data_IF_201172211322
#
_entry.id   IF_201172211322
#
_cell.length_a   1.000
_cell.length_b   1.000
_cell.length_c   1.000
_cell.angle_alpha   90.00
_cell.angle_beta   90.00
_cell.angle_gamma   90.00
#
_symmetry.space_group_name_H-M   'P 1'
#
loop_
_entity.id
_entity.type
_entity.pdbx_description
1 polymer ?
#
# COMPACT_ATOMS: atom_id res chain seq x y z
N UNK A 1 -11.75 7.92 27.10
CA UNK A 1 -11.20 6.61 27.16
C UNK A 1 -10.66 6.79 25.40
N UNK A 2 -9.52 6.28 25.45
CA UNK A 2 -8.72 6.48 23.93
C UNK A 2 -9.10 5.18 23.11
N UNK A 3 -10.06 5.53 21.87
CA UNK A 3 -10.20 4.74 20.71
C UNK A 3 -9.31 3.66 20.36
N UNK A 4 -8.89 2.45 20.82
CA UNK A 4 -7.96 1.86 20.20
C UNK A 4 -8.44 0.93 18.90
N UNK A 5 -7.03 1.65 18.32
CA UNK A 5 -7.60 1.06 16.51
C UNK A 5 -6.93 -0.69 16.40
N UNK A 6 -5.81 -0.07 16.95
CA UNK A 6 -4.59 -1.43 16.99
C UNK A 6 -4.46 -1.98 18.02
N UNK A 7 -4.36 -3.89 18.75
CA UNK A 7 -3.82 -4.15 19.48
C UNK A 7 -3.02 -5.19 19.01
N UNK A 8 -1.70 -5.53 19.54
CA UNK A 8 -1.15 -6.43 19.21
C UNK A 8 -0.77 -7.22 20.60
N UNK A 9 -0.64 -8.68 21.01
CA UNK A 9 -0.54 -9.52 22.02
C UNK A 9 0.30 -10.48 21.62
N UNK A 10 1.59 -10.57 22.50
CA UNK A 10 2.65 -11.36 22.42
C UNK A 10 3.00 -12.45 21.22
N UNK A 11 2.85 -11.43 19.61
CA UNK A 11 2.61 -12.14 18.75
C UNK A 11 4.09 -12.49 18.02
N UNK A 12 4.22 -14.03 17.69
CA UNK A 12 5.40 -14.64 17.57
C UNK A 12 5.19 -15.27 15.85
N UNK A 13 6.01 -15.24 15.24
CA UNK A 13 6.24 -15.68 13.62
C UNK A 13 7.75 -16.61 13.73
N UNK A 14 7.60 -17.37 13.44
CA UNK A 14 8.86 -18.19 12.53
C UNK A 14 8.77 -18.87 11.28
N UNK A 15 10.35 -18.96 10.37
CA UNK A 15 10.52 -19.72 9.75
C UNK A 15 11.59 -20.88 10.11
N UNK A 16 10.63 -21.83 9.76
CA UNK A 16 11.56 -23.43 10.05
C UNK A 16 12.22 -22.96 11.73
N UNK A 17 13.46 -23.25 11.64
CA UNK A 17 13.96 -23.15 12.41
C UNK A 17 14.59 -21.60 13.58
N UNK A 18 13.99 -20.88 12.56
CA UNK A 18 13.92 -19.21 12.95
C UNK A 18 13.00 -18.51 13.47
N UNK A 19 13.09 -17.95 14.40
CA UNK A 19 12.50 -16.96 15.20
C UNK A 19 12.55 -15.48 14.83
N UNK A 20 11.63 -15.29 13.20
CA UNK A 20 11.57 -13.81 13.46
C UNK A 20 10.91 -12.86 13.76
N UNK A 21 9.55 -13.16 14.54
CA UNK A 21 9.11 -12.11 15.61
C UNK A 21 8.91 -13.09 16.73
N UNK A 22 9.07 -12.43 18.00
CA UNK A 22 9.84 -12.67 19.13
C UNK A 22 8.66 -12.22 19.94
N UNK A 23 7.37 -12.58 20.20
CA UNK A 23 6.36 -11.95 21.33
C UNK A 23 6.55 -10.63 21.42
N UNK A 24 6.23 -9.95 20.50
CA UNK A 24 5.76 -8.66 19.75
C UNK A 24 4.19 -8.45 20.56
N UNK A 25 4.42 -7.13 21.92
CA UNK A 25 3.32 -6.57 22.22
C UNK A 25 2.89 -5.08 22.08
N UNK A 26 2.33 -4.35 21.38
CA UNK A 26 1.85 -2.80 21.25
C UNK A 26 0.39 -2.43 20.85
N UNK A 27 0.17 -0.99 21.65
CA UNK A 27 -0.77 -0.88 20.95
C UNK A 27 -1.14 0.84 19.93
N UNK A 28 -1.67 0.72 19.24
CA UNK A 28 -1.44 2.22 18.22
C UNK A 28 -3.14 2.78 18.38
N UNK A 29 -3.15 3.71 18.93
CA UNK A 29 -4.28 4.47 18.59
C UNK A 29 -5.67 5.03 17.65
N UNK A 30 -6.46 5.09 17.36
CA UNK A 30 -7.37 5.84 16.04
C UNK A 30 -6.52 7.67 16.22
N UNK A 31 -6.08 7.43 14.70
CA UNK A 31 -5.32 9.01 14.76
C UNK A 31 -3.56 9.25 15.19
N UNK A 32 -3.36 8.30 15.78
CA UNK A 32 -2.26 8.27 15.88
C UNK A 32 -1.19 7.34 14.76
N UNK A 33 0.42 7.78 14.99
CA UNK A 33 0.94 7.16 13.97
C UNK A 33 2.19 6.30 14.95
N UNK A 34 2.32 5.54 14.74
CA UNK A 34 3.66 4.48 15.28
C UNK A 34 4.04 3.83 14.78
N UNK A 35 5.87 4.05 14.48
CA UNK A 35 7.01 4.11 14.08
C UNK A 35 7.47 2.74 14.26
N UNK A 36 7.90 1.93 13.49
CA UNK A 36 9.01 0.39 14.23
C UNK A 36 9.64 0.89 13.49
N UNK A 37 11.05 0.89 14.01
CA UNK A 37 12.58 1.00 14.20
C UNK A 37 13.49 -0.04 13.91
N UNK A 38 14.35 -0.39 13.69
CA UNK A 38 15.28 -1.85 13.66
C UNK A 38 16.40 -1.87 12.18
N UNK A 39 17.20 -2.49 12.72
CA UNK A 39 18.74 -2.68 11.62
C UNK A 39 17.62 -4.18 10.86
N UNK A 40 18.53 -3.92 9.43
CA UNK A 40 17.86 -4.97 8.09
C UNK A 40 17.69 -6.09 8.73
N UNK A 41 17.17 -6.77 8.49
CA UNK A 41 16.45 -8.67 9.27
C UNK A 41 15.67 -8.50 10.65
N UNK A 42 15.56 -7.55 11.07
CA UNK A 42 15.33 -7.38 13.14
C UNK A 42 13.70 -8.18 12.32
N UNK A 43 13.00 -8.59 11.69
CA UNK A 43 11.81 -8.95 11.42
C UNK A 43 10.17 -8.09 11.00
N UNK A 44 10.87 -6.42 11.19
CA UNK A 44 9.79 -5.60 10.71
C UNK A 44 8.64 -6.34 9.57
N UNK A 45 9.33 -6.35 8.50
CA UNK A 45 8.43 -6.79 7.63
C UNK A 45 7.61 -7.78 7.04
N UNK A 46 8.22 -8.86 8.25
CA UNK A 46 7.54 -10.33 8.71
C UNK A 46 6.80 -9.80 10.00
N UNK A 47 6.64 -8.85 10.91
CA UNK A 47 5.64 -8.46 11.63
C UNK A 47 4.29 -7.56 10.87
N UNK A 48 5.22 -6.73 9.45
CA UNK A 48 3.64 -6.05 9.14
C UNK A 48 3.10 -7.13 8.15
N UNK A 49 3.32 -8.34 7.78
CA UNK A 49 2.65 -9.27 6.99
C UNK A 49 1.98 -10.11 7.28
N UNK A 50 2.55 -10.43 9.18
CA UNK A 50 1.88 -10.75 10.27
C UNK A 50 0.42 -10.46 10.47
N UNK A 51 0.19 -9.42 10.89
CA UNK A 51 -0.53 -7.84 11.22
C UNK A 51 -1.59 -7.98 9.82
N UNK A 52 -1.22 -8.43 8.71
CA UNK A 52 -2.38 -8.31 7.13
C UNK A 52 -2.59 -9.37 6.80
N UNK A 53 -2.08 -10.73 7.58
CA UNK A 53 -2.03 -12.20 7.15
C UNK A 53 -1.94 -12.48 6.00
N UNK A 54 -0.72 -11.50 5.60
CA UNK A 54 0.18 -11.71 4.23
C UNK A 54 1.35 -12.63 4.34
N UNK A 55 1.77 -13.24 5.33
CA UNK A 55 2.83 -13.94 5.45
C UNK A 55 2.82 -15.54 4.59
N UNK A 56 3.89 -15.74 3.94
CA UNK A 56 4.10 -16.97 2.78
C UNK A 56 4.01 -18.03 3.96
N UNK A 57 3.86 -19.13 2.70
CA UNK A 57 3.45 -20.80 3.56
C UNK A 57 4.57 -21.30 4.01
N UNK A 58 5.68 -20.36 3.92
CA UNK A 58 6.91 -20.88 4.91
C UNK A 58 7.15 -20.48 6.08
N UNK A 59 6.52 -19.40 6.35
CA UNK A 59 5.73 -18.67 8.02
C UNK A 59 4.85 -19.33 8.56
N UNK A 60 4.96 -19.47 9.92
CA UNK A 60 4.20 -19.88 10.82
C UNK A 60 3.65 -18.56 11.76
N UNK A 61 2.88 -18.71 12.21
CA UNK A 61 2.05 -17.70 13.07
C UNK A 61 2.35 -18.46 14.63
N UNK A 62 3.11 -19.06 15.73
CA UNK A 62 2.83 -19.86 16.51
C UNK A 62 2.61 -19.10 17.67
N UNK A 63 2.06 -18.06 17.64
CA UNK A 63 1.70 -17.32 19.35
C UNK A 63 1.09 -16.15 18.71
N UNK A 64 -0.03 -15.35 19.64
CA UNK A 64 -0.13 -14.20 19.91
C UNK A 64 -2.03 -13.63 19.37
N UNK A 65 -2.12 -12.42 19.24
CA UNK A 65 -3.68 -11.77 18.92
C UNK A 65 -3.51 -10.82 18.57
N UNK A 66 -4.10 -10.16 17.54
CA UNK A 66 -4.08 -9.19 16.71
C UNK A 66 -5.47 -8.57 16.47
N UNK A 67 -5.97 -7.45 16.95
CA UNK A 67 -7.25 -6.63 17.17
C UNK A 67 -7.20 -5.41 16.37
N UNK A 68 -8.09 -5.70 15.38
CA UNK A 68 -8.44 -4.18 15.02
C UNK A 68 -9.88 -3.70 14.91
N UNK A 69 -9.19 -2.55 15.69
CA UNK A 69 -11.04 -1.84 15.93
C UNK A 69 -12.01 -2.75 16.47
N UNK A 70 -11.65 -3.66 17.90
CA UNK A 70 -12.52 -3.96 18.16
C UNK A 70 -13.03 -5.82 17.37
N UNK A 71 -11.72 -5.99 16.66
CA UNK A 71 -11.94 -7.37 15.48
C UNK A 71 -10.97 -8.35 15.58
N UNK A 72 -10.93 -9.01 16.48
CA UNK A 72 -9.87 -10.30 15.97
C UNK A 72 -9.63 -10.83 14.41
N UNK A 73 -8.44 -9.99 14.06
CA UNK A 73 -7.71 -10.54 12.69
C UNK A 73 -7.33 -12.11 12.10
N UNK A 74 -7.01 -12.44 13.15
CA UNK A 74 -6.75 -13.75 13.24
C UNK A 74 -7.07 -14.81 12.89
N UNK A 75 -8.56 -14.55 13.68
CA UNK A 75 -10.09 -15.52 13.41
C UNK A 75 -10.81 -15.21 12.55
N UNK A 76 -10.40 -14.21 11.79
CA UNK A 76 -11.72 -13.69 10.42
C UNK A 76 -11.18 -15.09 9.27
N UNK A 77 -12.66 -15.15 8.94
CA UNK A 77 -12.65 -15.89 7.61
C UNK A 77 -11.66 -15.09 6.31
N UNK A 78 -11.58 -16.02 5.31
CA UNK A 78 -10.49 -15.22 4.34
C UNK A 78 -11.46 -14.00 3.62
N UNK A 79 -12.44 -14.43 3.10
CA UNK A 79 -13.06 -13.46 2.59
C UNK A 79 -13.68 -11.97 3.20
N UNK A 80 -13.50 -12.24 4.68
CA UNK A 80 -13.63 -10.87 5.67
C UNK A 80 -11.91 -9.91 5.60
N UNK A 81 -11.08 -11.02 6.14
CA UNK A 81 -9.99 -10.46 5.41
C UNK A 81 -9.97 -10.01 4.33
N UNK A 82 -10.03 -10.48 2.93
CA UNK A 82 -9.97 -9.84 1.67
C UNK A 82 -10.65 -8.58 1.90
N UNK A 83 -12.23 -8.18 2.47
CA UNK A 83 -12.91 -7.24 2.29
C UNK A 83 -11.96 -5.88 3.37
N UNK A 84 -11.39 -6.18 4.43
CA UNK A 84 -10.72 -5.51 5.15
C UNK A 84 -9.36 -4.55 4.46
N UNK A 85 -8.52 -5.70 3.43
CA UNK A 85 -7.25 -5.24 2.76
C UNK A 85 -7.97 -4.49 1.80
N UNK A 86 -7.35 -2.87 1.23
CA UNK A 86 -7.62 -2.14 0.68
C UNK A 86 -8.20 -1.05 0.92
N UNK A 87 -9.33 -1.32 1.50
CA UNK A 87 -10.53 -0.56 2.42
C UNK A 87 -9.96 -0.06 3.66
N UNK A 88 -9.44 -0.51 4.26
CA UNK A 88 -9.64 -0.56 5.57
C UNK A 88 -8.07 -0.55 6.47
N UNK A 89 -7.32 -1.71 5.93
CA UNK A 89 -5.67 -1.53 5.88
C UNK A 89 -5.21 -2.08 4.90
N UNK A 90 -4.04 -1.16 4.48
CA UNK A 90 -3.44 -0.85 3.70
C UNK A 90 -1.89 -1.10 3.57
N UNK A 91 -1.16 -1.71 2.75
CA UNK A 91 0.21 -2.35 2.46
C UNK A 91 0.96 -2.04 1.69
N UNK A 92 2.00 -0.63 2.20
CA UNK A 92 2.62 0.15 0.91
C UNK A 92 3.63 -0.73 0.92
N UNK A 93 4.81 -1.34 -0.07
CA UNK A 93 5.78 -1.88 -0.05
C UNK A 93 7.14 -1.20 -0.10
N UNK A 94 8.19 -1.54 0.66
CA UNK A 94 8.97 -0.78 0.48
C UNK A 94 10.03 -0.72 -0.53
N UNK A 95 9.49 -1.44 -2.20
CA UNK A 95 10.15 -1.61 -3.28
C UNK A 95 8.60 -1.34 -4.34
N UNK A 96 8.43 0.22 -4.44
CA UNK A 96 7.09 0.60 -4.95
C UNK A 96 7.21 -0.03 -6.61
N UNK A 97 8.43 -0.33 -7.43
CA UNK A 97 8.57 -0.63 -8.81
C UNK A 97 8.05 -2.49 -8.54
N UNK A 98 8.24 -3.27 -7.57
CA UNK A 98 7.88 -4.49 -8.06
C UNK A 98 6.46 -4.36 -7.44
N UNK A 99 5.18 -3.66 -7.07
CA UNK A 99 4.12 -3.61 -6.98
C UNK A 99 3.11 -3.26 -8.15
N UNK A 100 3.71 -2.71 -8.89
CA UNK A 100 3.11 -1.94 -10.08
C UNK A 100 3.27 -3.18 -11.43
N UNK A 101 2.17 -3.31 -11.81
CA UNK A 101 1.50 -4.39 -13.08
C UNK A 101 2.20 -3.19 -14.17
N UNK A 102 3.40 -3.80 -14.80
CA UNK A 102 3.90 -2.96 -16.05
C UNK A 102 2.82 -2.91 -17.19
N UNK A 103 2.05 -3.80 -17.07
CA UNK A 103 1.03 -3.85 -18.37
C UNK A 103 -0.49 -3.01 -18.14
N UNK A 104 -0.56 -1.82 -16.86
CA UNK A 104 -1.37 -1.36 -17.29
C UNK A 104 -0.76 -0.18 -16.62
N UNK A 105 -1.73 0.93 -17.49
CA UNK A 105 -1.38 2.33 -16.94
C UNK A 105 -1.72 2.41 -15.64
N UNK A 106 -0.82 3.82 -15.26
CA UNK A 106 -1.28 4.29 -13.73
C UNK A 106 -2.82 4.12 -13.01
N UNK A 107 -3.67 4.91 -13.85
CA UNK A 107 -5.61 4.93 -14.14
C UNK A 107 -5.81 3.78 -13.74
N UNK A 108 -5.52 2.67 -14.56
CA UNK A 108 -6.00 1.37 -14.45
C UNK A 108 -5.64 0.89 -12.83
N UNK A 109 -4.40 1.04 -12.52
CA UNK A 109 -3.92 0.08 -11.20
C UNK A 109 -4.84 0.82 -9.71
N UNK A 110 -4.91 2.12 -9.75
CA UNK A 110 -5.74 3.09 -9.41
C UNK A 110 -7.15 2.35 -8.96
N UNK A 111 -7.97 2.73 -10.53
CA UNK A 111 -9.21 2.03 -10.21
C UNK A 111 -9.37 0.71 -10.03
N UNK A 112 -8.51 -0.45 -9.96
CA UNK A 112 -8.28 -1.38 -9.73
C UNK A 112 -8.44 -1.42 -8.26
N UNK A 113 -7.69 -1.10 -7.26
CA UNK A 113 -7.92 -0.91 -5.68
C UNK A 113 -9.57 -0.80 -5.73
N UNK A 114 -10.05 0.32 -6.16
CA UNK A 114 -11.41 0.17 -5.55
C UNK A 114 -12.75 -0.77 -6.62
N UNK A 115 -12.27 -1.77 -7.42
CA UNK A 115 -13.11 -2.37 -7.65
C UNK A 115 -14.40 -2.94 -7.03
N UNK A 116 -14.17 -3.07 -5.04
CA UNK A 116 -15.23 -3.55 -4.25
C UNK A 116 -16.15 -2.26 -4.07
N UNK A 117 -15.76 -1.20 -4.10
CA UNK A 117 -16.92 0.08 -4.55
C UNK A 117 -17.95 0.21 -5.18
N UNK A 118 -19.06 0.41 -4.31
CA UNK A 118 -20.59 0.68 -5.28
C UNK A 118 -19.80 2.03 -6.28
N UNK A 119 -19.24 2.59 -6.29
CA UNK A 119 -19.22 3.52 -7.57
C UNK A 119 -19.30 3.14 -8.93
N UNK A 120 -19.73 4.43 -9.36
CA UNK A 120 -19.65 4.10 -10.82
C UNK A 120 -17.99 4.53 -11.46
N UNK A 121 -17.54 3.83 -12.64
CA UNK A 121 -16.38 3.73 -13.57
C UNK A 121 -16.10 5.01 -13.15
N UNK A 122 -16.89 6.27 -13.49
CA UNK A 122 -16.69 7.70 -14.19
C UNK A 122 -16.29 8.09 -12.33
N UNK A 123 -16.92 7.64 -11.21
CA UNK A 123 -16.71 8.06 -10.30
C UNK A 123 -15.19 7.53 -9.29
N UNK A 124 -14.78 6.09 -10.02
CA UNK A 124 -13.76 5.65 -9.57
C UNK A 124 -12.08 6.12 -10.31
N UNK A 125 -12.53 6.88 -11.20
CA UNK A 125 -11.37 7.87 -12.59
C UNK A 125 -11.81 8.98 -11.34
N UNK A 126 -12.59 9.29 -10.97
CA UNK A 126 -12.62 11.02 -10.74
C UNK A 126 -12.18 10.80 -9.22
N UNK A 127 -11.84 10.06 -8.55
CA UNK A 127 -10.97 9.68 -7.52
C UNK A 127 -9.83 9.49 -7.07
N UNK A 128 -9.35 8.51 -8.71
CA UNK A 128 -8.03 8.18 -8.95
C UNK A 128 -7.02 9.67 -9.32
N UNK A 129 -7.72 10.57 -10.62
CA UNK A 129 -7.64 11.60 -9.99
C UNK A 129 -7.18 12.43 -9.08
N UNK A 130 -7.86 12.58 -8.27
CA UNK A 130 -8.09 13.58 -7.18
C UNK A 130 -7.16 13.41 -6.38
N UNK A 131 -6.74 11.57 -6.30
CA UNK A 131 -5.70 11.24 -5.36
C UNK A 131 -4.37 11.43 -6.04
N UNK A 132 -4.57 11.61 -7.08
CA UNK A 132 -2.95 11.62 -8.01
C UNK A 132 -2.80 12.88 -8.05
N UNK A 133 -4.07 14.05 -8.31
CA UNK A 133 -3.40 15.63 -7.40
C UNK A 133 -3.13 16.25 -6.47
N UNK A 134 -3.47 15.70 -5.43
CA UNK A 134 -3.17 15.38 -4.12
C UNK A 134 -2.10 15.40 -3.64
N UNK A 135 -1.48 14.02 -4.53
CA UNK A 135 -0.26 13.45 -4.22
C UNK A 135 0.97 15.00 -4.91
N UNK A 136 0.75 15.35 -5.90
CA UNK A 136 1.35 16.13 -6.80
C UNK A 136 1.01 17.57 -6.49
N UNK A 137 0.07 18.42 -5.54
CA UNK A 137 -0.11 19.50 -5.15
C UNK A 137 1.22 19.58 -3.57
N UNK A 138 1.94 18.45 -2.99
CA UNK A 138 2.54 18.62 -2.13
C UNK A 138 4.29 18.72 -2.55
N UNK A 139 4.05 18.17 -3.88
CA UNK A 139 5.49 18.57 -4.61
C UNK A 139 5.09 19.87 -5.16
N UNK A 140 5.84 21.40 -4.32
CA UNK A 140 5.89 22.33 -5.55
C UNK A 140 7.02 21.92 -6.40
N UNK A 141 6.55 20.98 -7.76
CA UNK A 141 7.52 20.64 -8.62
C UNK A 141 7.96 22.12 -9.41
N UNK A 142 9.37 22.73 -9.31
CA UNK A 142 9.17 24.20 -9.78
C UNK A 142 9.07 24.43 -11.50
N UNK A 143 8.08 25.06 -11.44
CA UNK A 143 7.19 25.41 -13.02
C UNK A 143 7.59 24.16 -14.11
N UNK A 144 7.43 23.11 -13.64
CA UNK A 144 6.73 21.78 -14.94
C UNK A 144 5.84 22.51 -15.29
N UNK A 145 5.16 22.39 -16.31
CA UNK A 145 4.12 23.20 -17.37
C UNK A 145 4.33 21.63 -18.49
N UNK A 146 3.25 20.50 -17.80
CA UNK A 146 3.34 19.67 -18.81
C UNK A 146 2.35 19.60 -19.87
N UNK A 147 3.00 19.82 -21.07
CA UNK A 147 2.61 20.45 -22.08
C UNK A 147 3.10 18.81 -23.41
N UNK A 148 1.93 18.10 -23.21
CA UNK A 148 1.56 17.29 -23.85
C UNK A 148 1.01 17.91 -25.48
N UNK A 149 2.01 18.14 -26.48
CA UNK A 149 1.70 18.41 -27.93
C UNK A 149 1.79 16.90 -28.59
N UNK A 150 -0.06 16.46 -29.04
CA UNK A 150 0.18 15.54 -30.05
C UNK A 150 0.27 15.99 -31.37
N UNK A 151 1.56 15.91 -31.95
CA UNK A 151 1.19 15.49 -33.85
C UNK A 151 1.60 14.63 -34.44
N UNK A 152 0.28 14.43 -35.01
CA UNK A 152 0.01 13.43 -35.93
C UNK A 152 1.44 13.56 -36.94
N UNK A 153 2.47 12.77 -37.36
CA UNK A 153 2.87 12.55 -38.41
C UNK A 153 2.78 11.01 -39.16
N UNK A 154 2.09 10.92 -40.39
CA UNK A 154 2.14 9.77 -41.22
C UNK A 154 2.88 8.88 -41.17
N UNK A 155 3.74 7.76 -40.26
CA UNK A 155 4.12 6.88 -41.15
C UNK A 155 3.98 6.20 -39.43
N UNK A 156 3.62 4.79 -38.91
CA UNK A 156 3.31 4.22 -37.77
C UNK A 156 4.86 3.54 -37.12
N UNK A 157 5.03 4.81 -36.02
CA UNK A 157 6.23 4.21 -35.08
C UNK A 157 5.63 5.41 -33.94
N UNK A 158 5.27 4.74 -32.81
CA UNK A 158 4.93 5.98 -31.96
C UNK A 158 6.72 6.17 -31.20
N UNK A 159 6.96 6.74 -31.47
CA UNK A 159 8.35 6.79 -30.42
C UNK A 159 8.15 8.05 -28.95
N UNK A 160 8.05 8.04 -27.91
CA UNK A 160 7.62 8.11 -27.10
C UNK A 160 8.79 9.08 -26.39
N UNK A 161 9.80 10.20 -27.47
CA UNK A 161 10.53 10.82 -27.07
C UNK A 161 10.32 12.01 -26.17
N UNK A 162 10.20 11.52 -24.31
CA UNK A 162 10.47 12.42 -23.21
C UNK A 162 11.67 13.30 -23.20
N UNK A 163 11.86 14.52 -24.72
CA UNK A 163 13.12 15.33 -23.84
C UNK A 163 12.87 16.58 -22.85
N UNK A 164 13.46 16.31 -21.76
CA UNK A 164 13.10 17.29 -20.31
C UNK A 164 14.25 18.05 -21.27
N UNK A 165 13.49 19.64 -21.77
CA UNK A 165 14.01 20.65 -22.12
C UNK A 165 13.98 21.88 -21.11
N UNK A 166 15.05 22.19 -20.44
CA UNK A 166 15.07 23.33 -19.51
C UNK A 166 15.15 24.52 -20.31
N UNK A 167 14.19 25.06 -20.38
CA UNK A 167 13.70 26.83 -20.74
C UNK A 167 14.77 27.07 -19.47
N UNK A 168 15.46 27.46 -20.28
CA UNK A 168 16.76 28.67 -19.98
C UNK A 168 15.88 30.25 -19.66
N UNK A 169 16.62 31.13 -18.43
CA UNK A 169 16.02 32.36 -18.13
C UNK A 169 15.80 33.49 -19.43
#
# INVERSE_FOLDING_TARGET
MADMLLKVDDLAVRFGPIQAVKWVSFTLQKGRTLGIVGESGSGKSTLLWALTRLLPDAATLNSGEVWFDGMDLLRQPPDRMQALRGTRISYISQDPMTSLAPGLTIGQQMIDLLYREPWSKREKWQRAIDALDWTCRGFVLPKCSFLATFRSKTTGLFQLNAEWQRRGL
#
